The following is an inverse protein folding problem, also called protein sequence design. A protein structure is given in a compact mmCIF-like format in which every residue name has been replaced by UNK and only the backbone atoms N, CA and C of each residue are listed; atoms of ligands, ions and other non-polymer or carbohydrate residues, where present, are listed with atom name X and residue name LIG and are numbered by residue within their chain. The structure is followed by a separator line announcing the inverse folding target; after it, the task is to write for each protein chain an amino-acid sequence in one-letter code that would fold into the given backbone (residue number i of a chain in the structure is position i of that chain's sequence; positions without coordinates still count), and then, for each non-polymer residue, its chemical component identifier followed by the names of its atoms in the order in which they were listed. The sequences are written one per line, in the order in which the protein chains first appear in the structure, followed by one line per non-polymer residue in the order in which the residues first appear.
data_IF_429337027889
#
_entry.id   IF_429337027889
#
_cell.length_a   1.000
_cell.length_b   1.000
_cell.length_c   1.000
_cell.angle_alpha   90.00
_cell.angle_beta   90.00
_cell.angle_gamma   90.00
#
_symmetry.space_group_name_H-M   'P 1'
#
loop_
_entity.id
_entity.type
_entity.pdbx_description
1 polymer ?
#
# COMPACT_ATOMS: atom_id res chain seq x y z
N UNK A 1 32.89 54.97 2.80
CA UNK A 1 32.01 53.57 3.39
C UNK A 1 31.37 53.44 4.45
N UNK A 2 29.87 53.78 4.58
CA UNK A 2 28.82 53.69 5.62
C UNK A 2 28.78 52.36 6.01
N UNK A 3 28.87 51.90 7.44
CA UNK A 3 29.29 51.15 7.96
C UNK A 3 27.52 50.20 8.58
N UNK A 4 26.64 51.44 8.22
CA UNK A 4 25.03 50.45 8.12
C UNK A 4 24.62 49.75 7.23
N UNK A 5 24.92 48.36 6.91
CA UNK A 5 24.41 48.10 5.95
C UNK A 5 23.09 47.62 6.60
N UNK A 6 22.37 48.46 5.90
CA UNK A 6 20.53 48.28 5.51
C UNK A 6 20.50 46.98 4.39
N UNK A 7 20.12 45.85 5.07
CA UNK A 7 19.43 44.98 4.15
C UNK A 7 18.32 45.26 3.33
N UNK A 8 18.82 46.03 1.70
CA UNK A 8 17.42 46.19 1.16
C UNK A 8 16.31 45.21 1.63
N UNK A 9 15.20 45.90 1.32
CA UNK A 9 14.35 45.62 1.72
C UNK A 9 14.05 44.68 0.63
N UNK A 10 13.83 43.52 0.58
CA UNK A 10 13.59 42.62 -0.34
C UNK A 10 12.27 42.56 -0.39
N UNK A 11 11.34 43.13 -1.71
CA UNK A 11 10.04 43.05 -2.02
C UNK A 11 8.98 41.68 -1.39
N UNK A 12 8.22 42.02 -0.39
CA UNK A 12 7.22 41.59 0.13
C UNK A 12 6.72 40.01 -1.00
N UNK A 13 6.64 40.65 -1.66
CA UNK A 13 6.44 39.93 -3.11
C UNK A 13 7.54 38.66 -3.10
N UNK A 14 8.68 38.65 -2.90
CA UNK A 14 10.04 37.93 -3.01
C UNK A 14 9.79 37.09 -1.63
N UNK A 15 10.18 37.74 -1.09
CA UNK A 15 9.82 37.08 0.30
C UNK A 15 8.59 35.74 0.73
N UNK A 16 7.46 36.27 0.55
CA UNK A 16 6.54 35.02 0.31
C UNK A 16 6.54 34.16 -0.71
N UNK A 17 7.49 34.57 -1.95
CA UNK A 17 7.43 33.17 -2.93
C UNK A 17 8.73 32.48 -2.01
N UNK A 18 9.33 32.84 -1.14
CA UNK A 18 10.46 31.97 -0.81
C UNK A 18 9.72 30.76 0.31
N UNK A 19 8.77 31.45 0.88
CA UNK A 19 8.10 30.83 1.74
C UNK A 19 7.30 29.70 1.10
N UNK A 20 6.89 29.93 0.20
CA UNK A 20 5.72 28.77 -0.63
C UNK A 20 6.79 28.10 -0.80
N UNK A 21 8.00 28.49 -1.95
CA UNK A 21 9.00 27.21 -2.40
C UNK A 21 9.36 26.45 -1.38
N UNK A 22 9.84 26.62 0.24
CA UNK A 22 10.32 25.81 1.32
C UNK A 22 9.16 25.16 1.80
N UNK A 23 7.92 26.02 1.97
CA UNK A 23 6.48 24.81 2.28
C UNK A 23 6.49 23.96 1.22
N UNK A 24 6.66 24.11 -0.03
CA UNK A 24 6.40 23.24 -0.93
C UNK A 24 7.35 21.98 -1.06
N UNK A 25 8.51 22.44 -0.91
CA UNK A 25 9.41 21.12 -0.76
C UNK A 25 9.40 20.90 0.41
N UNK A 26 8.63 21.13 1.69
CA UNK A 26 8.25 19.58 3.15
C UNK A 26 7.01 19.14 2.28
N UNK A 27 6.19 19.46 1.74
CA UNK A 27 4.88 18.96 1.33
C UNK A 27 5.47 17.66 0.44
N UNK A 28 6.49 18.10 -0.40
CA UNK A 28 6.92 17.24 -1.48
C UNK A 28 7.67 16.00 -0.36
N UNK A 29 8.52 16.47 0.42
CA UNK A 29 9.08 15.35 1.19
C UNK A 29 8.38 14.49 1.60
N UNK A 30 7.04 14.75 2.38
CA UNK A 30 6.31 14.57 3.03
C UNK A 30 5.09 13.32 2.26
N UNK A 31 4.84 13.63 1.17
CA UNK A 31 4.05 13.27 0.19
C UNK A 31 4.99 11.88 -0.64
N UNK A 32 6.36 12.18 -0.82
CA UNK A 32 7.43 11.04 -1.58
C UNK A 32 7.54 9.72 -0.28
N UNK A 33 7.54 10.27 0.89
CA UNK A 33 7.48 8.71 1.75
C UNK A 33 5.99 7.76 1.49
N UNK A 34 6.48 6.74 1.89
CA UNK A 34 5.43 5.55 2.17
C UNK A 34 4.40 5.65 2.29
N UNK A 35 3.57 6.55 1.68
CA UNK A 35 2.21 7.11 3.12
C UNK A 35 0.75 6.07 2.36
N UNK A 36 0.19 5.56 3.51
CA UNK A 36 -1.26 4.91 2.83
C UNK A 36 -1.99 5.49 2.66
N UNK A 37 -2.91 5.76 1.51
CA UNK A 37 -3.91 6.39 0.56
C UNK A 37 -4.63 7.09 1.39
N UNK A 38 -4.78 6.40 2.46
CA UNK A 38 -5.92 7.52 3.26
C UNK A 38 -5.59 8.63 4.02
N UNK A 39 -3.97 8.53 4.11
CA UNK A 39 -3.27 9.59 4.89
C UNK A 39 -3.92 10.56 3.83
N UNK A 40 -3.29 10.77 2.87
CA UNK A 40 -2.83 11.96 1.74
C UNK A 40 -3.91 12.89 1.63
N UNK A 41 -5.16 12.56 1.53
CA UNK A 41 -6.12 13.46 1.98
C UNK A 41 -6.17 14.63 2.92
N UNK A 42 -5.57 14.09 4.39
CA UNK A 42 -5.71 15.05 5.68
C UNK A 42 -3.87 16.01 5.00
N UNK A 43 -3.28 15.16 4.68
CA UNK A 43 -2.05 15.84 4.18
C UNK A 43 -1.96 17.19 3.10
N UNK A 44 -2.81 16.63 2.32
CA UNK A 44 -3.36 17.73 1.31
C UNK A 44 -4.31 19.17 1.66
N UNK A 45 -5.18 18.61 2.77
CA UNK A 45 -5.74 19.62 3.42
C UNK A 45 -4.90 20.59 4.07
N UNK A 46 -4.18 19.81 4.68
CA UNK A 46 -3.33 20.61 5.59
C UNK A 46 -2.64 21.26 5.17
N UNK A 47 -1.68 21.26 4.64
CA UNK A 47 -0.86 21.61 3.17
C UNK A 47 -1.83 23.08 2.33
N UNK A 48 -2.86 22.85 2.14
CA UNK A 48 -3.37 23.64 1.10
C UNK A 48 -4.11 24.77 2.18
N UNK A 49 -4.44 24.58 3.45
CA UNK A 49 -4.66 25.42 4.67
C UNK A 49 -3.55 26.37 4.87
N UNK A 50 -1.72 25.62 4.99
CA UNK A 50 -0.91 26.92 5.29
C UNK A 50 -0.38 27.34 4.20
N UNK A 51 -0.52 26.93 3.10
CA UNK A 51 0.15 27.90 1.65
C UNK A 51 -1.06 28.89 1.46
N UNK A 52 -2.20 28.62 1.27
CA UNK A 52 -3.42 29.56 0.91
C UNK A 52 -3.57 30.44 2.25
N UNK A 53 -3.60 30.05 3.04
CA UNK A 53 -4.47 30.91 3.96
C UNK A 53 -6.03 30.37 4.55
N UNK A 54 -6.24 29.47 3.57
CA UNK A 54 -7.75 29.23 3.41
C UNK A 54 -8.23 28.82 4.83
N UNK A 55 -9.71 29.90 5.24
CA UNK A 55 -10.43 29.28 6.08
C UNK A 55 -10.94 28.32 5.92
N UNK A 56 -11.20 27.46 5.16
CA UNK A 56 -12.00 26.35 4.86
C UNK A 56 -11.78 25.44 3.51
N UNK A 57 -10.72 24.70 3.70
CA UNK A 57 -10.42 23.40 2.73
C UNK A 57 -11.29 21.96 3.03
N UNK A 58 -11.67 21.54 1.84
CA UNK A 58 -12.10 20.08 1.61
C UNK A 58 -11.48 19.80 0.14
N UNK A 59 -11.21 18.25 1.16
CA UNK A 59 -10.94 17.18 -0.49
C UNK A 59 -11.75 16.40 -0.29
N UNK A 60 -12.23 15.94 -1.50
CA UNK A 60 -13.13 15.23 -1.71
C UNK A 60 -12.89 14.22 -2.93
N UNK A 61 -12.76 12.76 -2.89
CA UNK A 61 -12.77 11.98 -3.24
C UNK A 61 -14.02 11.58 -4.09
N UNK A 62 -13.55 10.92 -6.01
CA UNK A 62 -15.19 10.32 -6.39
C UNK A 62 -15.36 9.20 -6.15
N UNK A 63 -16.84 8.84 -5.61
CA UNK A 63 -17.20 7.48 -5.01
C UNK A 63 -17.06 6.67 -6.58
N UNK A 64 -16.85 5.11 -6.01
CA UNK A 64 -16.48 4.59 -7.27
C UNK A 64 -17.98 4.27 -7.95
N UNK A 65 -18.08 4.50 -9.16
CA UNK A 65 -18.92 4.07 -10.67
C UNK A 65 -19.88 4.93 -10.19
N UNK A 66 -19.63 6.42 -9.79
CA UNK A 66 -20.59 7.04 -9.51
C UNK A 66 -20.43 8.77 -10.22
N UNK A 67 -20.98 9.58 -10.20
CA UNK A 67 -20.94 11.00 -10.56
C UNK A 67 -20.67 11.94 -9.14
N UNK A 68 -20.52 11.03 -7.93
CA UNK A 68 -21.07 11.96 -7.03
C UNK A 68 -19.26 11.95 -6.17
N UNK A 69 -19.07 13.12 -5.37
CA UNK A 69 -17.84 13.17 -4.49
C UNK A 69 -17.90 13.44 -3.27
N UNK A 70 -17.62 12.31 -2.62
CA UNK A 70 -17.44 12.08 -0.92
C UNK A 70 -16.45 12.99 -0.05
N UNK A 71 -16.77 13.94 0.88
CA UNK A 71 -15.72 14.84 1.57
C UNK A 71 -14.69 13.49 2.42
N UNK A 72 -13.33 13.57 2.51
CA UNK A 72 -12.77 12.42 3.04
C UNK A 72 -11.95 13.27 4.01
N UNK A 73 -11.78 14.55 3.85
CA UNK A 73 -10.82 15.32 4.98
C UNK A 73 -11.41 16.57 4.76
N UNK A 74 -11.64 17.77 5.58
CA UNK A 74 -11.48 18.96 5.64
C UNK A 74 -10.91 19.84 6.83
N UNK A 75 -11.24 21.15 6.81
CA UNK A 75 -10.53 22.15 8.07
C UNK A 75 -11.53 23.19 8.11
N UNK A 76 -12.03 23.94 8.36
CA UNK A 76 -13.10 25.01 8.49
C UNK A 76 -14.54 24.50 8.15
N UNK A 77 -14.68 23.61 8.01
CA UNK A 77 -16.20 23.17 7.57
C UNK A 77 -16.67 22.73 9.04
N UNK A 78 -18.08 23.24 9.22
CA UNK A 78 -19.22 22.88 10.66
C UNK A 78 -18.99 21.44 10.77
N UNK A 79 -18.75 20.85 12.06
CA UNK A 79 -18.81 19.76 11.69
C UNK A 79 -20.00 18.54 11.15
N UNK A 80 -21.39 19.13 11.53
CA UNK A 80 -22.41 18.50 10.93
C UNK A 80 -22.11 18.17 9.64
N UNK A 81 -21.49 18.59 8.82
CA UNK A 81 -21.27 18.97 7.26
C UNK A 81 -20.36 17.37 6.98
N UNK A 82 -19.38 16.62 7.67
CA UNK A 82 -18.60 15.81 7.59
C UNK A 82 -19.04 14.73 7.26
N UNK A 83 -20.35 13.87 7.72
CA UNK A 83 -21.04 13.12 7.28
C UNK A 83 -22.16 13.08 6.39
N UNK A 84 -22.91 14.30 5.58
CA UNK A 84 -23.72 14.67 4.42
C UNK A 84 -23.32 15.12 3.41
N UNK A 85 -22.24 15.77 3.25
CA UNK A 85 -22.18 16.85 1.96
C UNK A 85 -21.11 15.49 0.85
N UNK A 86 -22.28 15.72 0.08
CA UNK A 86 -21.53 14.79 -1.29
C UNK A 86 -21.58 16.14 -2.24
N UNK A 87 -20.28 16.29 -3.53
CA UNK A 87 -20.34 16.86 -4.34
C UNK A 87 -20.51 16.37 -5.72
N UNK A 88 -21.58 17.21 -6.75
CA UNK A 88 -21.91 16.02 -7.40
C UNK A 88 -21.04 16.45 -9.01
N UNK A 89 -20.82 15.61 -10.01
CA UNK A 89 -20.08 16.24 -11.02
C UNK A 89 -20.35 17.76 -11.90
N UNK A 90 -21.69 17.28 -11.64
CA UNK A 90 -22.69 18.11 -12.68
C UNK A 90 -22.61 20.05 -12.18
N UNK A 91 -22.18 19.94 -11.04
CA UNK A 91 -22.44 20.85 -9.93
C UNK A 91 -21.23 22.24 -11.05
N UNK A 92 -21.87 23.53 -10.98
CA UNK A 92 -20.99 24.23 -11.83
C UNK A 92 -19.82 24.47 -12.17
N UNK A 93 -19.46 24.88 -10.90
CA UNK A 93 -17.79 25.38 -10.99
C UNK A 93 -16.61 24.07 -10.55
N UNK A 94 -17.63 22.76 -10.13
CA UNK A 94 -17.04 21.11 -10.26
C UNK A 94 -17.20 20.81 -11.88
N UNK A 95 -18.12 20.89 -12.18
CA UNK A 95 -18.34 20.19 -13.61
C UNK A 95 -17.45 20.83 -14.42
N UNK A 96 -17.14 22.58 -14.54
CA UNK A 96 -16.05 23.37 -15.01
C UNK A 96 -14.70 22.75 -15.10
N UNK A 97 -14.11 22.61 -14.08
CA UNK A 97 -12.99 21.63 -13.19
C UNK A 97 -12.65 20.61 -13.75
N UNK A 98 -13.29 19.58 -13.71
CA UNK A 98 -13.60 18.54 -13.75
C UNK A 98 -13.06 18.48 -15.78
N UNK A 99 -14.59 18.99 -16.50
CA UNK A 99 -14.83 18.74 -17.96
C UNK A 99 -13.52 19.48 -18.36
N UNK A 100 -13.01 20.46 -17.97
CA UNK A 100 -11.86 21.32 -18.70
C UNK A 100 -10.64 21.31 -18.20
N UNK A 101 -10.28 19.90 -16.93
CA UNK A 101 -9.11 19.53 -16.11
C UNK A 101 -8.20 20.83 -15.93
N UNK A 102 -8.96 22.16 -15.27
CA UNK A 102 -8.33 23.28 -15.34
C UNK A 102 -8.86 23.34 -13.96
N UNK A 103 -8.14 24.30 -13.52
CA UNK A 103 -8.80 24.83 -11.88
C UNK A 103 -9.54 26.11 -12.10
N UNK A 104 -10.32 25.83 -11.61
CA UNK A 104 -11.39 26.83 -11.60
C UNK A 104 -11.52 28.02 -10.46
N UNK A 105 -11.80 28.92 -10.81
CA UNK A 105 -12.14 30.41 -9.78
C UNK A 105 -13.09 30.54 -9.48
N UNK A 106 -13.71 31.37 -8.47
CA UNK A 106 -14.87 32.08 -8.60
C UNK A 106 -15.05 33.31 -9.99
N UNK A 107 -14.41 34.00 -9.50
CA UNK A 107 -13.99 34.84 -11.04
C UNK A 107 -14.17 33.99 -12.58
N UNK A 108 -13.81 33.04 -12.69
CA UNK A 108 -13.70 31.85 -14.18
C UNK A 108 -15.09 31.81 -14.27
N UNK A 109 -16.09 31.82 -13.12
CA UNK A 109 -17.66 31.23 -12.99
C UNK A 109 -18.68 33.00 -13.90
N UNK A 110 -17.82 33.95 -12.80
CA UNK A 110 -18.65 35.41 -13.49
C UNK A 110 -18.32 35.59 -14.66
N UNK A 111 -17.41 35.14 -15.62
CA UNK A 111 -17.03 35.62 -16.87
C UNK A 111 -18.06 34.59 -17.85
N UNK A 112 -17.74 33.17 -17.45
CA UNK A 112 -18.76 32.18 -17.40
C UNK A 112 -20.48 31.93 -17.97
N UNK A 113 -20.68 32.73 -16.99
CA UNK A 113 -22.28 32.33 -16.43
C UNK A 113 -23.09 33.72 -16.93
N UNK A 114 -23.29 33.99 -18.14
CA UNK A 114 -24.33 34.49 -18.20
C UNK A 114 -25.91 34.10 -18.02
N UNK A 115 -26.00 32.89 -17.91
CA UNK A 115 -26.86 31.98 -18.43
C UNK A 115 -27.30 30.19 -17.61
N UNK A 116 -26.64 30.60 -16.33
CA UNK A 116 -27.08 29.57 -15.22
C UNK A 116 -25.98 29.96 -13.89
N UNK A 117 -27.08 30.84 -12.50
CA UNK A 117 -26.84 31.04 -11.72
C UNK A 117 -27.17 29.71 -10.31
N UNK A 118 -26.85 28.73 -10.92
CA UNK A 118 -26.71 27.66 -9.77
C UNK A 118 -25.31 27.67 -8.87
N UNK A 119 -26.14 28.01 -7.93
CA UNK A 119 -24.74 27.74 -6.89
C UNK A 119 -23.86 26.00 -6.23
N UNK A 120 -23.10 26.10 -5.52
CA UNK A 120 -22.76 24.52 -5.50
C UNK A 120 -23.68 23.97 -4.36
N UNK A 121 -23.53 22.69 -3.83
CA UNK A 121 -24.36 22.34 -2.42
C UNK A 121 -23.40 22.64 -0.94
N UNK A 122 -22.58 23.05 -1.28
CA UNK A 122 -21.47 23.84 -0.41
C UNK A 122 -22.00 25.31 -0.02
N UNK A 123 -22.25 25.59 -1.03
CA UNK A 123 -22.63 27.49 -0.93
C UNK A 123 -24.26 27.34 0.09
N UNK A 124 -24.97 26.21 -0.21
CA UNK A 124 -26.15 26.31 0.20
C UNK A 124 -26.39 26.13 1.62
N UNK A 125 -25.16 25.43 2.28
CA UNK A 125 -24.23 25.43 3.38
C UNK A 125 -23.21 26.11 4.08
N UNK A 126 -23.45 27.69 3.36
CA UNK A 126 -22.60 28.88 4.16
C UNK A 126 -21.19 28.52 3.71
N UNK A 127 -20.94 27.52 2.60
CA UNK A 127 -19.41 27.58 2.71
C UNK A 127 -19.39 27.85 1.11
N UNK A 128 -18.64 29.02 1.15
CA UNK A 128 -17.74 30.14 -0.06
C UNK A 128 -16.97 29.45 -0.49
N UNK A 129 -17.05 29.37 -1.68
CA UNK A 129 -15.72 28.45 -2.67
C UNK A 129 -14.81 29.52 -3.36
N UNK A 130 -13.74 29.57 -3.08
CA UNK A 130 -12.54 30.75 -4.03
C UNK A 130 -12.17 29.99 -5.24
N UNK A 131 -11.82 28.19 -5.13
CA UNK A 131 -11.41 28.06 -6.18
C UNK A 131 -11.35 26.12 -5.99
N UNK A 132 -11.54 25.98 -7.03
CA UNK A 132 -11.68 24.20 -7.11
C UNK A 132 -10.35 24.01 -8.05
N UNK A 133 -9.76 22.93 -7.23
CA UNK A 133 -8.86 21.91 -8.28
C UNK A 133 -8.81 20.43 -8.44
N UNK A 134 -9.29 19.94 -9.68
CA UNK A 134 -9.25 18.65 -9.73
C UNK A 134 -7.79 17.83 -9.79
N UNK A 135 -8.17 16.81 -8.97
CA UNK A 135 -6.70 15.93 -8.78
C UNK A 135 -7.19 14.61 -9.93
N UNK A 136 -6.10 14.47 -10.48
CA UNK A 136 -6.65 13.31 -11.36
C UNK A 136 -5.55 12.28 -11.17
N UNK A 137 -5.40 11.26 -11.86
CA UNK A 137 -4.53 10.23 -11.87
C UNK A 137 -4.45 9.82 -13.74
N UNK A 138 -3.55 9.86 -14.25
CA UNK A 138 -4.21 9.48 -15.76
C UNK A 138 -5.06 10.34 -15.92
N UNK A 139 -5.94 9.59 -16.89
CA UNK A 139 -7.37 10.37 -17.45
C UNK A 139 -8.71 10.51 -16.70
N UNK A 140 -7.84 9.73 -15.70
CA UNK A 140 -9.34 9.82 -14.92
C UNK A 140 -9.37 10.86 -13.23
N UNK A 141 -10.35 11.41 -13.17
CA UNK A 141 -10.66 11.90 -11.87
C UNK A 141 -10.78 10.99 -10.63
N UNK A 142 -10.09 11.52 -9.61
CA UNK A 142 -9.83 10.57 -8.57
C UNK A 142 -10.57 11.80 -7.30
N UNK A 143 -10.54 12.64 -7.40
CA UNK A 143 -11.12 14.06 -6.69
C UNK A 143 -10.87 15.38 -6.86
N UNK A 144 -11.59 16.10 -6.17
CA UNK A 144 -11.27 17.68 -6.24
C UNK A 144 -10.92 18.03 -4.51
N UNK A 145 -9.99 18.97 -4.74
CA UNK A 145 -9.66 20.12 -3.92
C UNK A 145 -10.34 21.40 -4.04
N UNK A 146 -10.94 21.70 -2.83
CA UNK A 146 -12.03 23.09 -2.69
C UNK A 146 -11.27 23.73 -1.91
N UNK A 147 -11.19 24.98 -1.67
CA UNK A 147 -11.08 25.88 -1.33
C UNK A 147 -11.46 27.14 -1.25
N UNK A 148 -11.96 27.70 0.31
CA UNK A 148 -12.69 29.02 0.30
C UNK A 148 -12.40 29.74 1.88
N UNK A 149 -12.51 31.33 1.61
CA UNK A 149 -11.98 31.97 2.52
C UNK A 149 -10.68 32.28 2.54
N UNK A 150 -9.89 32.64 1.13
CA UNK A 150 -8.47 32.63 1.09
C UNK A 150 -7.72 34.18 1.32
N UNK A 151 -6.69 34.46 2.17
CA UNK A 151 -6.56 35.45 2.31
C UNK A 151 -5.66 36.37 1.02
N UNK A 152 -5.67 35.17 -0.02
CA UNK A 152 -4.44 35.87 -1.16
C UNK A 152 -5.15 35.52 -2.36
N UNK A 153 -4.64 36.56 -3.20
CA UNK A 153 -4.84 36.82 -4.89
C UNK A 153 -4.31 35.27 -5.86
N UNK A 154 -5.56 34.66 -5.21
CA UNK A 154 -5.74 33.30 -6.09
C UNK A 154 -5.42 33.25 -7.28
N UNK A 155 -5.63 34.22 -7.92
CA UNK A 155 -5.17 34.36 -9.58
C UNK A 155 -4.01 34.51 -9.30
N UNK A 156 -2.73 35.30 -8.97
CA UNK A 156 -1.47 35.05 -9.08
C UNK A 156 -1.42 33.61 -8.61
N UNK A 157 -1.75 32.81 -7.56
CA UNK A 157 -1.18 31.22 -6.57
C UNK A 157 -1.96 30.31 -7.64
N UNK A 158 -2.87 30.57 -8.31
CA UNK A 158 -3.01 29.23 -9.31
C UNK A 158 -2.28 28.31 -9.64
N UNK A 159 -1.33 28.54 -9.69
CA UNK A 159 0.01 27.63 -10.09
C UNK A 159 0.34 26.64 -8.95
N UNK A 160 0.40 27.34 -7.95
CA UNK A 160 0.77 26.39 -6.72
C UNK A 160 -0.09 25.78 -6.21
N UNK A 161 -1.21 26.30 -6.21
CA UNK A 161 -2.72 25.27 -6.50
C UNK A 161 -2.85 23.44 -7.03
N UNK A 162 -2.17 24.39 -8.25
CA UNK A 162 -2.24 23.30 -9.56
C UNK A 162 -0.91 22.39 -8.89
N UNK A 163 0.08 22.87 -8.42
CA UNK A 163 1.48 22.04 -8.23
C UNK A 163 0.68 21.13 -6.88
N UNK A 164 0.31 21.78 -5.80
CA UNK A 164 -0.49 20.89 -4.99
C UNK A 164 -1.35 19.72 -5.30
N UNK A 165 -2.41 20.16 -6.29
CA UNK A 165 -2.86 18.85 -6.50
C UNK A 165 -2.67 17.81 -7.47
N UNK A 166 -1.21 18.32 -8.69
CA UNK A 166 -0.31 17.58 -9.34
C UNK A 166 0.59 16.45 -7.98
N UNK A 167 0.54 17.03 -6.63
CA UNK A 167 1.46 16.07 -5.68
C UNK A 167 0.73 15.03 -5.62
N UNK A 168 -0.33 15.92 -4.98
CA UNK A 168 -1.76 14.97 -4.65
C UNK A 168 -1.57 13.48 -5.48
N UNK A 169 -2.04 13.99 -6.46
CA UNK A 169 -2.18 13.12 -7.45
C UNK A 169 -0.93 11.70 -7.69
N UNK A 170 0.63 12.48 -7.51
CA UNK A 170 1.68 11.79 -7.95
C UNK A 170 1.80 10.70 -6.39
N UNK A 171 1.17 11.14 -5.45
CA UNK A 171 1.25 10.40 -3.92
C UNK A 171 -0.17 9.47 -4.27
N UNK A 172 -0.91 9.62 -4.26
CA UNK A 172 -2.15 8.91 -4.38
C UNK A 172 -1.66 7.73 -5.28
N UNK A 173 -1.17 8.47 -6.82
CA UNK A 173 -0.56 7.12 -7.94
C UNK A 173 0.90 5.83 -6.82
N UNK A 174 1.72 6.48 -6.05
CA UNK A 174 2.53 5.85 -5.58
C UNK A 174 1.68 5.16 -4.49
N UNK A 175 0.84 4.98 -3.64
CA UNK A 175 0.13 4.72 -2.79
C UNK A 175 -0.72 3.56 -3.16
N UNK A 176 -1.40 3.98 -4.68
CA UNK A 176 -2.07 2.65 -5.26
C UNK A 176 -1.21 1.54 -5.99
N UNK A 177 -0.25 1.83 -6.92
CA UNK A 177 0.86 1.05 -6.94
C UNK A 177 1.35 -0.06 -5.81
N UNK A 178 1.78 0.76 -5.10
CA UNK A 178 2.14 -0.29 -3.84
C UNK A 178 1.13 -1.32 -3.43
N UNK A 179 0.03 -0.52 -3.38
CA UNK A 179 -1.49 -1.22 -3.02
C UNK A 179 -1.55 -2.79 -3.74
N UNK A 180 -1.30 -1.86 -5.27
CA UNK A 180 -1.42 -3.43 -6.09
C UNK A 180 0.05 -4.15 -6.05
N UNK A 181 1.02 -3.70 -5.87
CA UNK A 181 2.18 -4.71 -5.64
C UNK A 181 2.04 -5.51 -4.29
N UNK A 182 1.60 -4.80 -3.22
CA UNK A 182 1.38 -5.62 -1.98
C UNK A 182 0.57 -6.35 -1.90
N UNK A 183 -0.91 -6.57 -2.61
CA UNK A 183 -2.13 -7.45 -2.69
C UNK A 183 -1.46 -8.69 -3.90
N UNK A 184 -0.60 -7.80 -5.29
CA UNK A 184 -0.02 -8.84 -5.78
C UNK A 184 1.49 -9.86 -5.16
N UNK A 185 1.17 -9.59 -4.15
CA UNK A 185 3.04 -10.18 -3.54
C UNK A 185 2.33 -11.29 -2.57
N UNK A 186 1.23 -11.06 -2.54
CA UNK A 186 0.61 -12.09 -1.16
C UNK A 186 -0.74 -13.33 -1.87
N UNK A 187 -0.87 -14.29 -1.23
CA UNK A 187 -1.58 -15.73 -1.44
C UNK A 187 -2.46 -15.15 -0.58
N UNK A 188 -3.47 -14.55 -1.77
CA UNK A 188 -5.19 -14.32 -0.56
C UNK A 188 -5.62 -15.68 0.05
N UNK A 189 -5.54 -16.68 0.05
CA UNK A 189 -5.52 -17.40 1.05
C UNK A 189 -5.06 -17.93 2.52
N UNK A 190 -4.12 -17.83 2.49
CA UNK A 190 -3.05 -17.82 3.60
C UNK A 190 -2.21 -16.27 4.19
N UNK A 191 -2.56 -15.24 3.70
CA UNK A 191 -1.98 -13.78 4.10
C UNK A 191 -0.50 -14.23 3.61
N UNK A 192 0.59 -15.51 3.29
CA UNK A 192 1.84 -15.54 3.29
C UNK A 192 2.15 -14.55 1.85
N UNK A 193 3.29 -14.57 1.64
CA UNK A 193 3.74 -14.15 0.70
C UNK A 193 3.47 -15.71 -0.57
N UNK A 194 3.26 -14.85 -1.92
CA UNK A 194 2.94 -15.83 -3.27
C UNK A 194 4.46 -15.91 -3.77
N UNK A 195 3.97 -17.00 -4.56
CA UNK A 195 5.37 -17.62 -5.22
C UNK A 195 6.42 -16.88 -6.48
N UNK A 196 5.63 -15.39 -6.55
CA UNK A 196 6.04 -14.48 -7.63
C UNK A 196 6.75 -13.66 -6.44
N UNK A 197 6.47 -13.19 -5.75
CA UNK A 197 7.62 -12.02 -4.38
C UNK A 197 8.76 -13.45 -3.68
N UNK A 198 8.19 -14.79 -4.03
CA UNK A 198 9.01 -15.48 -3.27
C UNK A 198 10.37 -15.56 -4.40
N UNK A 199 10.16 -15.60 -5.90
CA UNK A 199 11.30 -15.77 -6.31
C UNK A 199 11.80 -14.49 -6.83
N UNK A 200 11.58 -13.23 -6.29
CA UNK A 200 12.40 -12.13 -6.95
C UNK A 200 13.34 -11.59 -5.08
N UNK A 201 12.06 -12.16 -4.07
CA UNK A 201 13.04 -11.43 -2.83
C UNK A 201 13.94 -12.91 -2.84
N UNK A 202 14.03 -14.08 -3.50
CA UNK A 202 15.24 -15.08 -3.07
C UNK A 202 16.49 -14.78 -3.87
N UNK A 203 16.53 -14.07 -5.21
CA UNK A 203 17.19 -13.77 -5.85
C UNK A 203 18.00 -12.56 -5.76
N UNK A 204 17.19 -11.56 -4.69
CA UNK A 204 18.31 -10.22 -4.39
C UNK A 204 19.20 -10.83 -2.83
N UNK A 205 18.29 -11.75 -2.07
CA UNK A 205 18.96 -12.42 -1.00
C UNK A 205 19.82 -13.16 -1.20
N UNK A 206 19.77 -13.87 -2.02
CA UNK A 206 21.10 -14.75 -2.56
C UNK A 206 22.57 -14.25 -2.96
N UNK A 207 22.07 -13.00 -3.53
CA UNK A 207 22.99 -12.07 -4.33
C UNK A 207 23.57 -10.88 -3.49
N UNK A 208 22.82 -10.79 -1.95
CA UNK A 208 23.44 -10.20 -1.00
C UNK A 208 24.32 -11.16 -0.32
N UNK A 209 23.58 -12.55 -0.05
CA UNK A 209 24.53 -13.54 0.47
C UNK A 209 25.88 -14.13 -0.07
N UNK A 210 26.02 -13.59 -1.31
CA UNK A 210 27.22 -13.95 -2.24
C UNK A 210 28.24 -12.63 -1.77
N UNK A 211 27.39 -11.09 -1.71
CA UNK A 211 28.37 -10.35 -1.69
C UNK A 211 29.05 -10.32 -0.30
N UNK A 212 28.37 -10.81 1.00
CA UNK A 212 28.62 -10.66 1.91
C UNK A 212 28.95 -11.63 2.44
N UNK A 213 29.63 -13.54 2.22
CA UNK A 213 29.52 -14.57 2.30
C UNK A 213 28.70 -14.77 3.57
N UNK A 214 27.36 -13.99 3.35
CA UNK A 214 26.43 -14.86 4.72
C UNK A 214 26.02 -16.42 4.19
N UNK A 215 25.84 -17.46 4.68
CA UNK A 215 25.30 -18.42 5.15
C UNK A 215 23.46 -18.06 4.49
N UNK A 216 22.77 -18.90 3.53
CA UNK A 216 21.16 -18.40 3.32
C UNK A 216 20.46 -20.32 3.15
N UNK A 217 19.67 -20.13 3.42
CA UNK A 217 19.28 -21.71 3.52
C UNK A 217 17.67 -21.11 3.02
N UNK A 218 17.45 -22.30 2.72
CA UNK A 218 15.96 -22.90 1.85
C UNK A 218 15.34 -23.74 2.58
N UNK A 219 14.34 -23.75 2.90
CA UNK A 219 13.23 -24.72 3.82
C UNK A 219 12.09 -24.91 2.68
N UNK A 220 12.03 -26.37 2.10
CA UNK A 220 10.83 -26.13 1.15
C UNK A 220 9.79 -27.71 1.78
N UNK A 221 8.40 -27.44 1.56
CA UNK A 221 8.10 -28.72 2.31
C UNK A 221 6.31 -28.34 1.91
N UNK A 222 5.87 -29.96 2.10
CA UNK A 222 4.32 -29.93 1.50
C UNK A 222 3.53 -30.89 2.37
N UNK A 223 2.11 -30.61 2.46
CA UNK A 223 1.11 -30.61 3.46
C UNK A 223 1.00 -32.20 3.06
N UNK A 224 1.34 -33.20 4.08
CA UNK A 224 1.10 -34.44 4.15
C UNK A 224 -0.35 -34.80 4.05
N UNK A 225 -0.88 -35.75 2.94
CA UNK A 225 -1.72 -36.57 2.90
C UNK A 225 -3.14 -35.58 2.81
N UNK A 226 -2.97 -34.24 1.61
CA UNK A 226 -3.53 -32.94 2.12
C UNK A 226 -4.85 -33.51 0.72
N UNK A 227 -4.56 -34.14 0.24
CA UNK A 227 -5.92 -34.37 -0.56
C UNK A 227 -6.64 -35.27 -0.12
N UNK A 228 -6.63 -36.14 1.12
CA UNK A 228 -7.15 -37.30 2.01
C UNK A 228 -7.99 -35.69 2.81
N UNK A 229 -7.62 -34.88 3.38
CA UNK A 229 -7.99 -34.39 3.69
C UNK A 229 -9.11 -33.32 3.26
N UNK A 230 -9.20 -33.52 1.38
CA UNK A 230 -10.27 -32.42 1.04
C UNK A 230 -11.41 -33.31 0.53
N UNK A 231 -10.78 -34.50 0.22
CA UNK A 231 -11.44 -35.87 -0.38
C UNK A 231 -12.63 -36.49 0.80
N UNK A 232 -12.03 -35.99 2.22
CA UNK A 232 -12.85 -36.32 3.42
C UNK A 232 -13.89 -35.54 3.98
N UNK A 233 -13.46 -34.27 4.38
CA UNK A 233 -14.04 -33.19 4.26
C UNK A 233 -14.19 -31.90 3.97
N UNK A 234 -13.98 -31.67 2.19
CA UNK A 234 -14.63 -31.28 1.31
C UNK A 234 -13.33 -30.10 1.38
N UNK A 235 -13.37 -29.61 -0.25
CA UNK A 235 -12.14 -27.83 0.23
C UNK A 235 -12.15 -26.84 0.94
N UNK A 236 -13.40 -26.64 1.49
CA UNK A 236 -13.83 -25.18 2.29
C UNK A 236 -13.12 -25.85 3.64
N UNK A 237 -12.96 -27.57 4.17
CA UNK A 237 -12.03 -27.66 5.25
C UNK A 237 -10.19 -27.56 4.93
N UNK A 238 -10.10 -28.03 3.59
CA UNK A 238 -8.75 -27.87 3.12
C UNK A 238 -8.29 -26.32 3.11
N UNK A 239 -9.16 -25.34 2.71
CA UNK A 239 -8.86 -24.23 2.98
C UNK A 239 -8.48 -23.62 4.13
N UNK A 240 -9.16 -24.01 5.40
CA UNK A 240 -9.13 -23.62 6.40
C UNK A 240 -8.00 -24.37 7.11
N UNK A 241 -7.51 -25.63 6.94
CA UNK A 241 -6.24 -26.00 6.75
C UNK A 241 -5.21 -24.95 6.45
N UNK A 242 -5.26 -25.07 5.33
CA UNK A 242 -3.96 -23.76 5.20
C UNK A 242 -4.00 -22.44 5.33
N UNK A 243 -5.48 -21.92 5.59
CA UNK A 243 -4.75 -20.99 6.31
C UNK A 243 -4.48 -20.59 7.73
N UNK A 244 -4.56 -22.16 8.53
CA UNK A 244 -4.05 -22.16 9.51
C UNK A 244 -2.33 -22.27 9.79
N UNK A 245 -2.52 -23.14 8.53
CA UNK A 245 -1.09 -23.35 8.39
C UNK A 245 -0.07 -22.28 8.24
N UNK A 246 -0.37 -21.13 7.42
CA UNK A 246 -0.07 -19.78 7.18
C UNK A 246 0.34 -19.04 8.57
N UNK A 247 -0.83 -19.23 9.72
CA UNK A 247 -0.95 -19.01 10.55
C UNK A 247 0.56 -19.12 11.19
N UNK A 248 0.56 -20.78 11.81
CA UNK A 248 1.19 -20.63 12.27
C UNK A 248 2.88 -20.86 12.11
N UNK A 249 2.89 -20.86 10.74
CA UNK A 249 4.47 -20.49 9.94
C UNK A 249 4.96 -19.50 10.36
N UNK A 250 3.90 -18.58 9.73
CA UNK A 250 4.30 -16.69 10.33
C UNK A 250 4.57 -16.48 11.53
N UNK A 251 4.24 -17.29 12.75
CA UNK A 251 4.46 -17.33 14.02
C UNK A 251 5.88 -18.03 14.31
N UNK A 252 6.10 -18.81 13.73
CA UNK A 252 7.44 -19.55 14.20
C UNK A 252 8.62 -19.03 13.41
N UNK A 253 8.62 -17.71 12.54
CA UNK A 253 9.79 -17.20 11.59
C UNK A 253 9.87 -16.02 11.78
N UNK A 254 10.96 -15.82 11.85
CA UNK A 254 11.71 -14.44 12.51
C UNK A 254 11.04 -13.29 11.45
N UNK A 255 11.61 -12.05 11.43
CA UNK A 255 10.37 -11.00 10.48
C UNK A 255 11.94 -10.97 9.31
N UNK A 256 13.03 -11.18 9.61
CA UNK A 256 14.39 -11.02 8.59
C UNK A 256 13.96 -12.29 7.95
N UNK A 257 13.48 -13.04 8.00
CA UNK A 257 12.64 -14.45 7.16
C UNK A 257 11.83 -14.07 6.15
N UNK A 258 11.56 -14.44 5.02
CA UNK A 258 10.32 -15.14 4.21
C UNK A 258 9.65 -16.40 4.42
N UNK A 259 8.61 -16.18 4.41
CA UNK A 259 7.75 -17.40 4.07
C UNK A 259 6.87 -16.84 3.26
N UNK A 260 6.35 -17.93 2.19
CA UNK A 260 5.87 -17.92 0.97
C UNK A 260 5.15 -19.19 0.95
N UNK A 261 3.70 -19.25 0.31
CA UNK A 261 3.19 -20.27 -0.87
C UNK A 261 3.49 -20.57 -1.57
N UNK A 262 4.18 -21.55 -2.24
CA UNK A 262 4.67 -22.01 -3.51
C UNK A 262 3.62 -22.66 -4.55
N UNK A 263 2.96 -23.17 -3.72
CA UNK A 263 1.98 -23.90 -4.37
C UNK A 263 0.95 -24.29 -3.96
N UNK A 264 -0.42 -24.86 -4.64
CA UNK A 264 -1.12 -25.42 -3.92
C UNK A 264 -1.26 -26.11 -2.65
N UNK A 265 -0.43 -26.79 -1.80
CA UNK A 265 -0.46 -27.13 -0.73
C UNK A 265 0.90 -27.06 -0.33
N UNK A 266 2.25 -26.36 -1.07
CA UNK A 266 3.48 -26.68 -0.55
C UNK A 266 4.09 -24.86 -0.11
N UNK A 267 4.73 -24.96 0.41
CA UNK A 267 5.10 -23.62 1.34
C UNK A 267 7.10 -24.13 1.39
N UNK A 268 6.95 -22.63 1.45
CA UNK A 268 8.86 -22.23 1.27
C UNK A 268 9.27 -21.41 2.43
N UNK A 269 10.21 -21.39 2.86
CA UNK A 269 10.91 -20.17 4.15
C UNK A 269 12.52 -20.17 3.13
N UNK A 270 12.27 -18.91 3.32
CA UNK A 270 14.30 -18.61 3.45
C UNK A 270 14.52 -17.96 4.46
N UNK A 271 15.45 -18.69 5.45
CA UNK A 271 16.56 -18.29 6.19
C UNK A 271 17.73 -17.41 6.07
N UNK A 272 17.35 -16.10 6.33
CA UNK A 272 18.61 -15.54 6.31
C UNK A 272 20.08 -15.20 6.83
N UNK A 273 21.08 -15.07 6.69
CA UNK A 273 22.28 -15.51 7.35
C UNK A 273 22.18 -16.87 8.62
N UNK A 274 21.63 -17.98 8.26
CA UNK A 274 21.36 -19.64 8.37
C UNK A 274 22.18 -20.23 7.64
N UNK A 275 22.81 -21.06 8.30
CA UNK A 275 23.36 -22.31 7.64
C UNK A 275 22.68 -23.26 8.13
N UNK A 276 22.81 -24.66 7.21
CA UNK A 276 22.27 -26.02 6.82
C UNK A 276 21.80 -26.36 8.89
N UNK A 277 22.33 -26.53 9.43
CA UNK A 277 22.16 -27.35 10.85
C UNK A 277 21.55 -25.97 11.52
N UNK A 278 20.92 -24.96 11.24
CA UNK A 278 20.16 -24.06 11.82
C UNK A 278 18.72 -23.96 10.93
N UNK A 279 19.16 -23.97 9.77
CA UNK A 279 17.45 -24.35 9.27
C UNK A 279 16.94 -25.28 9.48
N UNK A 280 17.93 -26.78 9.59
CA UNK A 280 17.40 -28.04 9.79
C UNK A 280 16.75 -27.93 11.23
N UNK A 281 16.94 -27.39 12.53
CA UNK A 281 16.76 -27.30 13.50
C UNK A 281 15.30 -26.86 13.37
N UNK A 282 15.26 -25.33 12.93
CA UNK A 282 14.26 -25.20 12.75
C UNK A 282 13.30 -25.42 11.81
N UNK A 283 13.52 -26.07 10.98
CA UNK A 283 12.31 -26.82 10.14
C UNK A 283 11.72 -27.82 11.25
N UNK A 284 12.43 -28.89 11.60
CA UNK A 284 12.30 -30.07 12.26
C UNK A 284 10.92 -29.53 13.50
N UNK A 285 11.54 -28.13 14.52
CA UNK A 285 10.83 -26.98 15.03
C UNK A 285 9.14 -26.75 14.86
N UNK A 286 9.43 -26.56 13.32
CA UNK A 286 8.26 -26.23 12.47
C UNK A 286 7.22 -27.50 12.32
N UNK A 287 7.61 -28.41 11.97
CA UNK A 287 6.93 -29.63 11.39
C UNK A 287 6.88 -30.29 12.77
N UNK A 288 7.19 -30.73 13.65
CA UNK A 288 6.73 -30.92 15.17
C UNK A 288 5.63 -29.94 16.05
N UNK A 289 5.60 -29.03 15.96
CA UNK A 289 4.77 -27.46 16.08
C UNK A 289 3.81 -28.04 15.33
N UNK A 290 3.60 -28.55 13.76
CA UNK A 290 2.37 -27.95 13.19
C UNK A 290 1.73 -30.08 13.46
N UNK A 291 2.50 -30.81 13.23
CA UNK A 291 1.88 -32.42 13.88
C UNK A 291 1.24 -31.82 15.33
N UNK A 292 1.75 -31.42 16.37
CA UNK A 292 1.01 -30.79 17.38
C UNK A 292 -0.40 -30.23 17.42
N UNK A 293 -0.10 -29.50 16.42
CA UNK A 293 -1.58 -28.80 16.36
C UNK A 293 -2.98 -29.79 15.49
N UNK A 294 -3.94 -29.27 16.62
CA UNK A 294 -5.08 -29.30 15.94
C UNK A 294 -5.88 -28.53 15.26
N UNK A 295 -6.51 -28.78 14.25
CA UNK A 295 -7.32 -27.71 13.28
C UNK A 295 -8.83 -27.94 13.89
N UNK A 296 -9.52 -27.02 14.46
CA UNK A 296 -11.14 -27.28 14.32
C UNK A 296 -11.88 -27.10 13.09
N UNK A 297 -12.50 -27.79 12.24
CA UNK A 297 -13.47 -27.30 11.50
C UNK A 297 -14.96 -27.39 11.52
N UNK A 298 -15.73 -26.40 11.32
CA UNK A 298 -17.29 -26.14 11.62
C UNK A 298 -17.99 -27.25 11.08
N UNK A 299 -18.31 -28.14 11.48
CA UNK A 299 -18.81 -29.49 11.37
C UNK A 299 -18.51 -30.84 10.58
N UNK A 300 -17.01 -30.33 11.44
CA UNK A 300 -16.82 -31.81 11.57
C UNK A 300 -16.19 -31.93 13.39
N UNK A 301 -16.76 -33.13 13.44
CA UNK A 301 -16.53 -33.63 15.08
C UNK A 301 -15.74 -33.73 15.49
N UNK A 302 -14.65 -34.01 14.89
CA UNK A 302 -12.75 -34.58 15.13
C UNK A 302 -12.11 -33.35 15.46
N UNK A 303 -11.29 -32.91 15.38
CA UNK A 303 -10.30 -31.42 15.25
C UNK A 303 -9.15 -32.06 14.17
N UNK A 304 -8.93 -31.87 13.07
CA UNK A 304 -7.90 -32.35 12.27
C UNK A 304 -6.82 -31.97 12.38
N UNK A 305 -5.39 -33.27 12.15
CA UNK A 305 -4.69 -33.46 12.14
C UNK A 305 -3.66 -32.95 10.85
N UNK A 306 -2.83 -32.37 10.86
CA UNK A 306 -1.73 -32.29 9.37
C UNK A 306 -0.36 -32.89 9.93
N UNK A 307 0.45 -33.19 9.00
CA UNK A 307 2.04 -33.58 8.95
C UNK A 307 2.43 -32.70 7.48
N UNK A 308 3.58 -32.25 8.08
CA UNK A 308 4.42 -31.95 6.74
C UNK A 308 5.92 -32.69 6.28
N UNK A 309 6.40 -33.05 5.20
CA UNK A 309 7.60 -33.16 4.84
C UNK A 309 8.11 -32.52 4.27
N UNK A 310 9.49 -32.25 4.59
CA UNK A 310 9.89 -31.19 3.50
C UNK A 310 12.27 -31.60 3.77
N UNK A 311 12.53 -30.44 2.04
CA UNK A 311 14.16 -30.71 2.47
C UNK A 311 14.43 -29.38 2.53
N UNK A 312 15.53 -29.55 2.70
CA UNK A 312 16.19 -27.95 3.58
C UNK A 312 17.37 -28.47 2.31
N UNK A 313 17.96 -26.72 1.69
CA UNK A 313 19.12 -26.96 0.90
C UNK A 313 19.40 -25.46 1.55
N UNK A 314 20.92 -25.28 1.40
CA UNK A 314 21.32 -24.10 1.82
C UNK A 314 22.98 -23.59 1.07
N UNK A 315 22.66 -22.45 0.67
CA UNK A 315 23.89 -21.94 0.06
C UNK A 315 25.04 -21.95 1.04
N UNK A 316 26.35 -21.96 0.63
CA UNK A 316 26.68 -22.01 -0.38
C UNK A 316 27.09 -23.98 -0.97
N UNK A 317 26.62 -24.57 0.04
CA UNK A 317 26.89 -25.79 0.09
C UNK A 317 26.12 -26.53 -1.14
N UNK A 318 24.65 -26.17 -1.30
CA UNK A 318 24.27 -27.46 -2.31
C UNK A 318 23.59 -26.80 -3.55
N UNK A 319 24.30 -25.53 -3.66
CA UNK A 319 24.32 -24.57 -4.98
C UNK A 319 24.42 -23.50 -4.67
N UNK A 320 24.72 -22.54 -6.04
CA UNK A 320 24.85 -20.89 -5.68
C UNK A 320 24.00 -20.32 -6.58
N UNK A 321 23.10 -20.79 -7.07
CA UNK A 321 21.69 -20.40 -7.79
C UNK A 321 20.47 -20.37 -7.06
N UNK A 322 19.75 -19.73 -7.16
CA UNK A 322 18.11 -20.13 -7.14
C UNK A 322 17.45 -20.94 -7.24
N UNK A 323 17.96 -21.61 -8.76
CA UNK A 323 17.35 -22.99 -9.59
C UNK A 323 17.79 -24.27 -8.49
N UNK A 324 19.27 -23.66 -8.41
CA UNK A 324 20.08 -24.86 -7.74
C UNK A 324 19.53 -25.33 -6.04
N UNK A 325 19.46 -24.41 -5.56
CA UNK A 325 18.84 -24.50 -4.14
C UNK A 325 17.52 -24.88 -4.29
N UNK A 326 16.73 -24.66 -4.94
CA UNK A 326 15.09 -24.82 -5.22
C UNK A 326 15.12 -26.61 -5.88
N UNK A 327 16.02 -26.90 -6.76
CA UNK A 327 16.03 -28.28 -7.30
C UNK A 327 16.42 -28.98 -5.95
N UNK A 328 18.02 -28.93 -5.50
CA UNK A 328 18.09 -29.78 -4.04
C UNK A 328 16.95 -29.84 -3.22
N UNK A 329 16.48 -28.67 -2.58
CA UNK A 329 15.11 -28.62 -1.65
C UNK A 329 14.35 -29.62 -2.39
N UNK A 330 13.83 -29.30 -3.24
CA UNK A 330 12.30 -30.26 -3.79
C UNK A 330 12.82 -32.03 -4.03
N UNK A 331 14.17 -32.21 -4.62
CA UNK A 331 14.73 -33.53 -4.50
C UNK A 331 14.76 -33.87 -3.08
N UNK A 332 15.63 -33.05 -2.13
CA UNK A 332 15.54 -33.86 -1.07
C UNK A 332 13.83 -34.02 -0.08
N UNK A 333 12.63 -32.95 -0.18
CA UNK A 333 11.03 -32.94 -0.15
C UNK A 333 10.55 -34.83 -0.84
N UNK A 334 11.34 -34.91 -1.98
CA UNK A 334 10.56 -36.04 -2.89
C UNK A 334 11.44 -37.62 -2.21
N UNK A 335 12.61 -36.91 -1.38
CA UNK A 335 12.87 -38.22 -0.94
C UNK A 335 12.36 -38.71 0.26
N UNK A 336 11.68 -37.94 0.94
CA UNK A 336 10.86 -38.08 2.24
C UNK A 336 9.70 -38.51 1.96
N UNK A 337 8.84 -37.98 1.06
CA UNK A 337 7.43 -38.33 0.13
C UNK A 337 7.28 -39.93 0.18
N UNK A 338 8.80 -40.48 -0.39
CA UNK A 338 8.56 -42.36 -0.63
C UNK A 338 9.10 -43.14 0.17
N UNK A 339 9.89 -42.28 1.12
CA UNK A 339 10.49 -43.19 2.55
C UNK A 339 9.48 -43.40 3.85
N UNK A 340 9.13 -41.96 4.54
CA UNK A 340 8.40 -41.84 5.47
C UNK A 340 7.76 -40.29 5.32
N UNK A 341 6.94 -40.46 5.65
CA UNK A 341 6.01 -38.98 5.45
C UNK A 341 6.35 -38.11 6.90
N UNK A 342 5.63 -36.59 7.49
CA UNK A 342 6.46 -35.97 8.69
C UNK A 342 7.82 -35.93 8.89
N UNK A 343 8.72 -35.85 8.00
CA UNK A 343 9.95 -36.10 8.02
C UNK A 343 10.45 -34.77 7.22
N UNK A 344 11.71 -34.02 7.73
CA UNK A 344 12.48 -33.43 7.10
C UNK A 344 14.02 -33.47 6.99
N UNK A 345 14.16 -33.57 5.79
CA UNK A 345 15.83 -34.13 5.03
C UNK A 345 16.76 -33.23 4.89
N UNK A 346 17.89 -33.09 4.67
CA UNK A 346 18.82 -32.10 3.96
C UNK A 346 19.04 -32.75 2.47
N UNK A 347 19.39 -31.25 1.50
CA UNK A 347 19.78 -31.91 0.55
C UNK A 347 21.46 -32.31 0.28
#
# INVERSE_FOLDING_TARGET
MDPSGKFENIPEDLFRKGEIVEKISMIVRTLSENLPKEAIPRIVVRAAKELFHASKVGYFARAADSSEFVLLDCSGFPPDLMIKVKLHAEENILGMAIQKRLIVSRADLLVCSADNPGGTSLESHGIDIDIVAPIYLHSQNMGVLVLGGCDVDIASERKYVAMLADLASLALQNAMQKDLLESASHDDLTGLYNRRYFTQWFETELRRAKNYLLPLSLFMFDVDHFKAVNDTHGHDAGDLVLKQLGRIIRHHTRSSDLVARYGGEEFVVIMTTSGKEQALIYANALRERIAATKIDIPGVENPVGVTISGGVASFPIDGDSTSDLIHAADHALYGTKRKRKNEVILA
#
